data_IF_114498706759
#
_entry.id   IF_114498706759
#
_cell.length_a   1.000
_cell.length_b   1.000
_cell.length_c   1.000
_cell.angle_alpha   90.00
_cell.angle_beta   90.00
_cell.angle_gamma   90.00
#
_symmetry.space_group_name_H-M   'P 1'
#
loop_
_entity.id
_entity.type
_entity.pdbx_description
1 polymer ?
#
# COMPACT_ATOMS: atom_id res chain seq x y z
N UNK A 1 -14.63 -0.14 46.27
CA UNK A 1 -15.31 -1.10 46.75
C UNK A 1 -15.46 -2.37 45.55
N UNK A 2 -16.18 -2.15 44.70
CA UNK A 2 -16.57 -2.45 43.45
C UNK A 2 -15.64 -3.15 42.43
N UNK A 3 -14.80 -2.39 42.23
CA UNK A 3 -13.74 -2.61 41.53
C UNK A 3 -12.28 -3.58 41.78
N UNK A 4 -12.52 -3.35 43.07
CA UNK A 4 -11.68 -4.45 43.28
C UNK A 4 -11.92 -6.23 43.24
N UNK A 5 -13.53 -6.34 43.57
CA UNK A 5 -13.91 -7.91 43.56
C UNK A 5 -13.70 -8.24 42.26
N UNK A 6 -14.39 -7.62 40.98
CA UNK A 6 -13.65 -8.19 39.39
C UNK A 6 -13.20 -8.38 39.07
N UNK A 7 -11.48 -7.18 39.59
CA UNK A 7 -10.21 -8.15 39.52
C UNK A 7 -10.03 -9.54 40.14
N UNK A 8 -10.31 -9.63 41.62
CA UNK A 8 -10.06 -10.91 42.04
C UNK A 8 -11.02 -12.08 41.58
N UNK A 9 -12.02 -11.54 41.10
CA UNK A 9 -12.42 -12.96 40.65
C UNK A 9 -12.18 -13.47 39.10
N UNK A 10 -11.27 -12.65 38.52
CA UNK A 10 -11.23 -12.77 37.18
C UNK A 10 -9.39 -13.82 37.76
N UNK A 11 -8.91 -13.29 38.75
CA UNK A 11 -7.60 -13.49 38.77
C UNK A 11 -7.79 -15.24 39.34
N UNK A 12 -8.79 -15.22 40.00
CA UNK A 12 -9.36 -16.73 40.95
C UNK A 12 -9.71 -17.60 39.99
N UNK A 13 -10.67 -17.28 38.85
CA UNK A 13 -10.84 -17.81 37.06
C UNK A 13 -9.84 -18.25 36.85
N UNK A 14 -8.90 -17.78 36.46
CA UNK A 14 -7.96 -17.64 35.48
C UNK A 14 -6.77 -18.84 36.18
N UNK A 15 -6.76 -18.96 37.46
CA UNK A 15 -6.15 -20.12 38.63
C UNK A 15 -6.59 -21.14 37.98
N UNK A 16 -7.58 -21.24 37.58
CA UNK A 16 -8.76 -22.62 38.02
C UNK A 16 -9.35 -22.58 39.08
N UNK A 17 -9.72 -21.98 39.92
CA UNK A 17 -9.87 -21.47 41.22
C UNK A 17 -11.79 -21.73 41.07
N UNK A 18 -12.73 -22.71 40.79
CA UNK A 18 -13.90 -22.34 40.66
C UNK A 18 -14.99 -22.19 41.53
N UNK A 19 -14.25 -22.24 43.17
CA UNK A 19 -15.02 -21.95 44.32
C UNK A 19 -14.63 -21.63 45.19
N UNK A 20 -15.02 -20.49 45.79
CA UNK A 20 -14.88 -19.89 46.98
C UNK A 20 -15.77 -19.54 48.06
N UNK A 21 -15.49 -20.34 48.90
CA UNK A 21 -16.21 -20.50 50.34
C UNK A 21 -15.78 -20.03 51.20
N UNK A 22 -16.04 -18.90 52.03
CA UNK A 22 -15.69 -18.34 53.36
C UNK A 22 -16.75 -18.89 53.98
N UNK A 23 -15.91 -19.01 54.83
CA UNK A 23 -16.84 -19.71 56.39
C UNK A 23 -15.83 -18.64 57.82
N UNK A 24 -16.42 -17.81 58.44
CA UNK A 24 -16.24 -17.28 59.55
C UNK A 24 -15.88 -17.97 60.87
N UNK A 25 -15.31 -18.38 61.34
CA UNK A 25 -14.94 -19.29 62.98
C UNK A 25 -13.73 -18.68 63.13
N UNK A 26 -13.94 -17.52 64.35
CA UNK A 26 -12.38 -16.43 64.94
C UNK A 26 -11.41 -16.45 63.77
N UNK A 27 -11.17 -15.20 64.13
CA UNK A 27 -10.18 -14.14 64.16
C UNK A 27 -9.79 -14.09 62.77
N UNK A 28 -10.21 -14.93 62.05
CA UNK A 28 -9.23 -14.94 60.35
C UNK A 28 -10.28 -15.25 59.04
N UNK A 29 -10.05 -14.89 58.27
CA UNK A 29 -10.55 -15.41 56.55
C UNK A 29 -9.88 -16.97 56.25
N UNK A 30 -10.48 -17.33 56.31
CA UNK A 30 -9.24 -19.16 55.72
C UNK A 30 -10.00 -19.26 54.24
N UNK A 31 -9.66 -19.26 53.08
CA UNK A 31 -9.67 -19.47 51.85
C UNK A 31 -9.20 -20.99 51.88
N UNK A 32 -10.21 -21.77 51.61
CA UNK A 32 -10.06 -22.91 51.04
C UNK A 32 -10.04 -23.43 49.41
N UNK A 33 -9.24 -23.39 49.27
CA UNK A 33 -8.61 -23.69 47.89
C UNK A 33 -8.78 -25.18 47.13
N UNK A 34 -10.17 -25.89 46.79
CA UNK A 34 -10.46 -27.39 46.33
C UNK A 34 -9.93 -27.65 44.70
N UNK A 35 -8.71 -28.82 44.44
CA UNK A 35 -8.59 -29.35 43.79
C UNK A 35 -7.49 -28.49 42.77
N UNK A 36 -6.16 -28.28 43.58
CA UNK A 36 -5.08 -28.24 42.48
C UNK A 36 -4.60 -29.72 41.93
N UNK A 37 -5.27 -30.41 41.56
CA UNK A 37 -4.63 -31.96 40.72
C UNK A 37 -3.96 -31.43 39.26
N UNK A 38 -2.41 -31.96 39.90
CA UNK A 38 -1.94 -31.65 38.29
C UNK A 38 -1.16 -30.37 38.06
N UNK A 39 0.44 -30.90 38.46
CA UNK A 39 1.34 -29.69 38.06
C UNK A 39 1.56 -29.03 39.01
N UNK A 40 2.28 -29.39 40.15
CA UNK A 40 3.04 -28.37 40.95
C UNK A 40 3.93 -29.48 41.97
N UNK A 41 5.11 -29.16 41.11
CA UNK A 41 6.36 -30.06 41.74
C UNK A 41 6.36 -29.93 43.60
N UNK A 42 6.15 -30.79 44.18
CA UNK A 42 6.17 -30.16 45.64
C UNK A 42 7.68 -30.71 46.11
N UNK A 43 8.67 -30.10 45.53
CA UNK A 43 10.04 -30.13 46.23
C UNK A 43 10.34 -28.23 45.88
N UNK A 44 9.61 -27.33 44.91
CA UNK A 44 9.60 -25.54 45.30
C UNK A 44 8.97 -25.54 46.71
N UNK A 45 10.08 -25.06 47.73
CA UNK A 45 9.37 -23.71 48.68
C UNK A 45 9.08 -22.68 47.77
N UNK A 46 7.82 -22.12 47.66
CA UNK A 46 7.39 -21.84 47.13
C UNK A 46 7.32 -20.15 48.29
N UNK A 47 8.05 -19.47 48.68
CA UNK A 47 7.03 -18.16 49.64
C UNK A 47 6.57 -17.08 48.65
N UNK A 48 5.53 -17.84 47.93
CA UNK A 48 4.60 -16.87 47.55
C UNK A 48 3.28 -16.07 47.69
N UNK A 49 3.16 -15.90 49.20
CA UNK A 49 1.70 -15.37 49.90
C UNK A 49 2.37 -14.40 50.21
N UNK A 50 4.02 -13.96 50.55
CA UNK A 50 4.04 -12.99 51.69
C UNK A 50 4.56 -11.93 50.86
N UNK A 51 4.74 -11.28 49.23
CA UNK A 51 5.29 -10.23 48.65
C UNK A 51 4.85 -9.54 47.08
N UNK A 52 3.40 -9.98 47.42
CA UNK A 52 2.51 -8.92 46.51
C UNK A 52 2.10 -7.94 46.85
N UNK A 53 2.79 -6.47 46.63
CA UNK A 53 2.14 -5.22 47.37
C UNK A 53 0.92 -5.41 45.71
N UNK A 54 -0.07 -4.47 46.33
CA UNK A 54 -1.47 -4.48 45.32
C UNK A 54 -0.93 -3.92 44.13
N UNK A 55 0.06 -2.96 44.36
CA UNK A 55 0.68 -2.42 43.00
C UNK A 55 1.24 -2.83 41.86
N UNK A 56 1.56 -3.80 42.00
CA UNK A 56 2.94 -4.82 41.28
C UNK A 56 2.05 -5.72 40.15
N UNK A 57 0.88 -5.57 40.71
CA UNK A 57 -0.32 -6.24 40.02
C UNK A 57 -0.80 -6.54 38.83
N UNK A 58 -0.52 -5.47 38.09
CA UNK A 58 -0.53 -4.65 36.96
C UNK A 58 0.33 -5.41 35.73
N UNK A 59 1.65 -5.57 36.39
CA UNK A 59 2.56 -6.66 35.65
C UNK A 59 2.48 -8.50 35.59
N UNK A 60 1.51 -8.98 36.05
CA UNK A 60 1.58 -10.45 36.51
C UNK A 60 0.15 -10.88 35.85
N UNK A 61 -0.64 -9.98 35.59
CA UNK A 61 -1.70 -10.32 34.03
C UNK A 61 -1.22 -10.51 32.50
N UNK A 62 -1.29 -11.83 32.12
CA UNK A 62 -0.10 -11.57 30.75
C UNK A 62 -1.59 -10.72 30.08
N UNK A 63 -1.20 -9.82 29.19
CA UNK A 63 -1.63 -9.24 28.59
C UNK A 63 -2.07 -10.34 27.44
N UNK A 64 -3.18 -10.55 27.38
CA UNK A 64 -4.27 -10.89 26.30
C UNK A 64 -3.03 -10.28 24.93
N UNK A 65 -2.50 -11.36 24.23
CA UNK A 65 -1.94 -10.80 22.91
C UNK A 65 -3.17 -10.76 21.88
N UNK A 66 -3.43 -8.95 21.62
CA UNK A 66 -4.04 -8.62 20.43
C UNK A 66 -3.31 -8.57 19.30
N UNK A 67 -4.60 -8.85 18.24
CA UNK A 67 -3.94 -8.08 16.97
C UNK A 67 -3.46 -7.02 16.82
N UNK A 68 -3.72 -5.90 17.52
CA UNK A 68 -3.30 -4.41 17.91
C UNK A 68 -1.61 -4.13 18.10
N UNK A 69 -1.68 -5.27 19.07
CA UNK A 69 -0.03 -5.59 19.62
C UNK A 69 0.84 -5.97 18.72
N UNK A 70 0.59 -7.44 18.32
CA UNK A 70 1.46 -8.17 17.08
C UNK A 70 1.20 -7.28 16.07
N UNK A 71 0.58 -6.26 15.62
CA UNK A 71 0.50 -5.34 14.36
C UNK A 71 1.64 -4.08 14.79
N UNK A 72 1.31 -3.57 16.21
CA UNK A 72 2.33 -2.93 16.63
C UNK A 72 3.49 -3.17 16.64
N UNK A 73 4.15 -4.56 17.32
CA UNK A 73 5.32 -5.42 17.52
C UNK A 73 6.38 -5.01 15.94
N UNK A 74 5.50 -5.20 14.77
CA UNK A 74 5.59 -5.44 13.35
C UNK A 74 6.50 -3.83 13.00
N UNK A 75 5.99 -2.97 14.11
CA UNK A 75 6.44 -1.24 13.65
C UNK A 75 5.03 -0.69 12.56
N UNK A 76 3.96 -1.33 12.60
CA UNK A 76 2.95 -0.99 11.65
C UNK A 76 2.09 0.25 12.46
N UNK A 77 1.51 1.18 12.39
CA UNK A 77 0.62 2.19 13.05
C UNK A 77 -0.46 1.61 12.60
N UNK A 78 -1.72 1.75 13.80
CA UNK A 78 -2.75 1.03 13.13
C UNK A 78 -3.66 1.66 13.15
N UNK A 79 -5.19 2.01 12.45
CA UNK A 79 -6.14 2.92 12.43
C UNK A 79 -6.95 2.20 13.34
N UNK A 80 -7.79 3.99 14.18
CA UNK A 80 -8.12 3.63 15.14
C UNK A 80 -9.48 4.21 15.09
N UNK A 81 -10.30 4.52 16.22
CA UNK A 81 -11.24 5.89 16.80
C UNK A 81 -10.74 7.37 16.62
N UNK A 82 -9.17 7.49 16.48
CA UNK A 82 -9.25 8.79 16.82
C UNK A 82 -8.17 9.07 15.36
N UNK A 83 -7.86 7.97 14.63
CA UNK A 83 -7.34 8.86 13.13
C UNK A 83 -7.58 8.78 12.24
N UNK A 84 -7.09 10.35 11.49
CA UNK A 84 -7.49 11.13 10.43
C UNK A 84 -8.51 10.50 9.64
N UNK A 85 -9.78 10.74 9.15
CA UNK A 85 -10.38 10.14 7.94
C UNK A 85 -9.64 9.95 7.00
N UNK A 86 -8.67 11.22 6.43
CA UNK A 86 -7.56 10.51 5.27
C UNK A 86 -7.16 9.51 5.15
N UNK A 87 -6.57 9.11 6.56
CA UNK A 87 -5.59 7.80 6.44
C UNK A 87 -6.64 6.29 6.23
N UNK A 88 -7.99 6.17 6.71
CA UNK A 88 -8.61 5.42 6.57
C UNK A 88 -9.57 5.55 5.51
N UNK A 89 -9.61 6.67 4.65
CA UNK A 89 -9.99 6.66 3.03
C UNK A 89 -8.73 6.03 2.22
N UNK A 90 -7.76 6.47 2.46
CA UNK A 90 -6.67 5.83 1.99
C UNK A 90 -5.98 4.76 1.80
N UNK A 91 -6.54 3.79 3.06
CA UNK A 91 -6.65 1.92 3.66
C UNK A 91 -7.53 1.65 2.46
N UNK A 92 -8.66 2.20 2.40
CA UNK A 92 -10.17 1.53 1.45
C UNK A 92 -9.80 1.94 -0.03
N UNK A 93 -9.13 2.66 -0.54
CA UNK A 93 -8.62 2.61 -2.13
C UNK A 93 -7.30 2.51 -2.28
N UNK A 94 -6.23 1.80 -1.50
CA UNK A 94 -4.86 1.94 -1.06
C UNK A 94 -4.61 0.80 -2.82
N UNK A 95 -5.62 -0.19 -3.25
CA UNK A 95 -5.32 -1.30 -4.09
C UNK A 95 -4.97 -0.69 -5.33
N UNK A 96 -4.20 -0.71 -6.27
CA UNK A 96 -3.80 0.15 -7.62
C UNK A 96 -3.77 -0.75 -8.53
N UNK A 97 -5.20 -0.76 -8.84
CA UNK A 97 -5.71 -1.58 -10.00
C UNK A 97 -6.16 -0.46 -11.26
N UNK A 98 -5.91 0.10 -12.27
CA UNK A 98 -6.56 0.85 -13.37
C UNK A 98 -7.62 0.47 -14.07
N UNK A 99 -7.76 -1.17 -13.84
CA UNK A 99 -8.96 -0.82 -14.51
C UNK A 99 -10.43 -0.97 -14.24
N UNK A 100 -10.09 -1.27 -12.36
CA UNK A 100 -11.70 -0.98 -11.67
C UNK A 100 -12.59 0.39 -11.92
N UNK A 101 -14.03 -0.36 -12.28
CA UNK A 101 -14.92 1.17 -12.59
C UNK A 101 -15.60 0.93 -11.51
N UNK A 102 -15.75 0.20 -10.18
CA UNK A 102 -15.99 0.66 -9.07
C UNK A 102 -15.64 -0.73 -8.09
N UNK A 103 -15.76 -0.44 -7.03
CA UNK A 103 -15.08 -1.21 -5.57
C UNK A 103 -16.21 -1.62 -4.49
N UNK A 104 -16.34 -3.23 -4.62
CA UNK A 104 -17.95 -3.73 -4.09
C UNK A 104 -17.19 -4.79 -3.19
N UNK A 105 -16.85 -4.09 -1.89
CA UNK A 105 -16.84 -5.14 -0.60
C UNK A 105 -18.03 -4.92 0.09
N UNK A 106 -18.41 -6.79 0.40
CA UNK A 106 -19.45 -7.16 1.09
C UNK A 106 -19.13 -7.67 2.18
N UNK A 107 -19.73 -6.83 3.38
CA UNK A 107 -19.18 -7.72 5.31
C UNK A 107 -18.44 -8.66 5.22
N UNK A 108 -17.38 -8.28 5.87
CA UNK A 108 -17.07 -9.46 6.40
C UNK A 108 -15.66 -9.46 5.20
N UNK A 109 -15.38 -9.45 3.78
CA UNK A 109 -14.70 -9.42 2.58
C UNK A 109 -13.42 -8.79 2.89
N UNK A 110 -13.10 -7.55 3.65
CA UNK A 110 -11.61 -6.46 3.70
C UNK A 110 -11.42 -7.75 4.97
N UNK A 111 -12.07 -7.97 6.15
CA UNK A 111 -11.85 -8.79 7.52
C UNK A 111 -12.90 -9.33 8.27
N UNK A 112 -13.10 -9.77 9.28
CA UNK A 112 -14.23 -10.67 10.04
C UNK A 112 -14.51 -9.38 10.61
N UNK A 113 -15.80 -9.20 10.60
CA UNK A 113 -16.21 -7.77 10.86
C UNK A 113 -16.28 -6.41 10.36
N UNK A 114 -15.67 -6.40 9.24
CA UNK A 114 -15.68 -5.47 8.19
C UNK A 114 -16.70 -5.37 7.40
N UNK A 115 -17.66 -4.14 7.79
CA UNK A 115 -18.90 -3.31 7.20
C UNK A 115 -18.39 -3.49 5.08
N UNK A 116 -19.75 -3.34 4.74
CA UNK A 116 -19.92 -3.54 2.77
C UNK A 116 -19.75 -1.99 2.43
N UNK A 117 -18.78 -1.64 1.92
CA UNK A 117 -18.53 -0.30 0.94
C UNK A 117 -18.56 -1.02 -0.51
N UNK A 118 -19.34 0.37 -1.11
CA UNK A 118 -19.63 0.32 -2.43
C UNK A 118 -18.91 1.79 -2.99
N UNK A 119 -17.64 1.43 -3.67
CA UNK A 119 -17.20 2.92 -4.75
C UNK A 119 -17.74 2.93 -5.97
N UNK A 120 -18.48 3.70 -6.22
CA UNK A 120 -18.26 3.89 -8.10
C UNK A 120 -17.46 4.46 -8.52
N UNK A 121 -17.14 4.31 -9.83
CA UNK A 121 -16.22 5.24 -10.96
C UNK A 121 -16.82 6.18 -10.97
N UNK A 122 -15.76 7.78 -11.47
CA UNK A 122 -16.48 8.87 -12.42
C UNK A 122 -15.33 8.99 -13.06
N UNK A 123 -15.60 9.38 -14.14
CA UNK A 123 -14.86 10.38 -15.19
C UNK A 123 -13.78 11.11 -14.31
N UNK A 124 -12.24 11.18 -15.19
CA UNK A 124 -11.60 12.13 -14.08
C UNK A 124 -10.84 13.00 -15.03
N UNK A 125 -11.55 12.62 -16.34
CA UNK A 125 -10.85 13.56 -17.66
C UNK A 125 -10.91 12.80 -18.92
N UNK A 126 -11.13 13.96 -19.71
CA UNK A 126 -11.03 13.07 -20.91
C UNK A 126 -10.55 14.35 -22.06
N UNK A 127 -10.10 13.49 -23.14
CA UNK A 127 -9.62 14.44 -24.24
C UNK A 127 -8.80 14.02 -25.64
N UNK A 128 -7.53 14.49 -25.81
CA UNK A 128 -6.85 14.36 -27.34
C UNK A 128 -5.41 14.06 -26.35
N UNK A 129 -5.35 12.96 -26.87
CA UNK A 129 -3.58 12.67 -27.07
C UNK A 129 -3.14 12.86 -28.45
N UNK A 130 -1.60 12.79 -28.60
CA UNK A 130 -0.87 12.56 -29.69
C UNK A 130 0.09 11.76 -29.31
N UNK A 131 0.15 10.53 -30.30
CA UNK A 131 0.72 9.44 -30.40
C UNK A 131 1.86 9.86 -31.15
N UNK A 132 2.99 9.22 -30.84
CA UNK A 132 4.22 9.41 -31.37
C UNK A 132 4.77 8.91 -33.18
N UNK A 133 3.60 8.35 -33.37
CA UNK A 133 3.61 8.10 -35.36
C UNK A 133 2.82 10.06 -35.04
N UNK A 134 2.33 10.83 -34.46
CA UNK A 134 1.24 12.02 -34.81
C UNK A 134 -0.13 11.78 -34.74
N UNK A 135 -0.72 10.25 -34.82
CA UNK A 135 -2.30 10.20 -34.67
C UNK A 135 -2.72 11.03 -33.70
N UNK A 136 -3.77 11.94 -33.55
CA UNK A 136 -4.43 12.03 -32.61
C UNK A 136 -5.52 11.06 -32.00
N UNK A 137 -5.63 10.59 -30.89
CA UNK A 137 -6.33 9.95 -30.17
C UNK A 137 -7.32 10.49 -29.04
N UNK A 138 -8.34 10.14 -28.97
CA UNK A 138 -9.65 10.45 -28.12
C UNK A 138 -8.78 9.53 -26.73
N UNK A 139 -9.06 10.17 -25.27
CA UNK A 139 -8.91 9.25 -24.47
C UNK A 139 -10.24 9.89 -22.89
N UNK A 140 -10.60 8.83 -22.82
CA UNK A 140 -11.46 8.93 -20.68
C UNK A 140 -10.86 8.65 -20.15
N UNK A 141 -10.51 8.83 -18.89
CA UNK A 141 -10.06 8.26 -18.06
C UNK A 141 -10.63 8.02 -16.73
N UNK A 142 -11.28 7.42 -16.37
CA UNK A 142 -12.21 7.18 -15.26
C UNK A 142 -11.11 6.99 -13.78
N UNK A 143 -11.91 6.59 -12.57
CA UNK A 143 -11.15 6.39 -11.06
C UNK A 143 -12.40 6.32 -10.44
N UNK A 144 -12.08 5.71 -9.23
CA UNK A 144 -12.91 5.35 -8.54
C UNK A 144 -13.31 6.99 -7.02
N UNK A 145 -14.40 6.99 -6.84
CA UNK A 145 -15.04 8.17 -6.00
C UNK A 145 -14.15 7.59 -4.93
N UNK A 146 -13.85 9.12 -3.92
CA UNK A 146 -13.61 8.99 -2.63
C UNK A 146 -13.93 8.28 -1.52
N UNK A 147 -13.56 7.76 -0.72
CA UNK A 147 -14.95 7.20 0.44
C UNK A 147 -15.75 8.45 0.94
N UNK A 148 -16.36 8.85 1.84
CA UNK A 148 -16.97 9.52 1.83
C UNK A 148 -16.82 9.40 3.40
N UNK A 149 -16.64 10.67 4.54
CA UNK A 149 -16.25 10.46 5.79
C UNK A 149 -17.10 9.55 6.48
N UNK A 150 -18.44 8.90 6.50
CA UNK A 150 -19.71 7.90 6.71
C UNK A 150 -18.46 6.76 7.14
N UNK A 151 -18.59 6.77 5.72
CA UNK A 151 -17.59 5.02 5.10
C UNK A 151 -16.74 5.04 5.68
N UNK A 152 -15.21 6.07 6.02
CA UNK A 152 -14.11 6.02 7.21
C UNK A 152 -14.65 6.03 8.21
N UNK A 153 -15.57 6.88 8.81
CA UNK A 153 -15.72 6.50 10.37
C UNK A 153 -16.24 4.82 10.78
N UNK A 154 -17.08 4.23 10.10
CA UNK A 154 -17.34 2.97 10.08
C UNK A 154 -16.37 1.85 9.92
N UNK A 155 -15.58 2.61 8.70
CA UNK A 155 -13.91 1.23 9.12
C UNK A 155 -13.10 2.03 10.25
N UNK A 156 -12.80 3.01 10.49
CA UNK A 156 -12.24 3.43 11.80
C UNK A 156 -12.67 2.42 12.82
N UNK A 157 -14.10 2.42 12.65
CA UNK A 157 -15.02 1.76 13.88
C UNK A 157 -14.69 0.47 14.03
N UNK A 158 -14.74 -0.42 12.78
CA UNK A 158 -14.42 -2.11 12.48
C UNK A 158 -13.25 -2.32 12.83
N UNK A 159 -12.54 -1.67 12.07
CA UNK A 159 -10.81 -1.90 12.62
C UNK A 159 -10.20 -1.68 14.28
N UNK A 160 -10.62 -0.77 14.82
CA UNK A 160 -10.64 -0.62 16.15
C UNK A 160 -11.01 -2.12 17.04
N UNK A 161 -12.10 -2.24 16.49
CA UNK A 161 -13.21 -3.39 17.27
C UNK A 161 -12.35 -5.15 16.78
N UNK A 162 -11.78 -4.81 15.50
CA UNK A 162 -11.48 -6.08 15.20
C UNK A 162 -9.66 -6.60 15.42
N UNK A 163 -9.18 -5.05 16.27
CA UNK A 163 -7.57 -5.07 16.31
C UNK A 163 -7.78 -5.60 18.16
N UNK A 164 -8.92 -5.15 18.67
CA UNK A 164 -8.47 -5.80 19.96
C UNK A 164 -9.13 -6.87 20.22
N UNK A 165 -9.51 -7.80 19.43
CA UNK A 165 -9.75 -9.38 19.77
C UNK A 165 -8.11 -10.24 19.77
N UNK A 166 -8.31 -11.38 20.69
CA UNK A 166 -7.43 -11.98 20.78
C UNK A 166 -6.53 -12.62 19.75
N UNK A 167 -5.17 -12.33 19.53
CA UNK A 167 -4.28 -13.35 18.13
C UNK A 167 -3.75 -14.18 19.02
N UNK A 168 -3.66 -15.06 17.96
CA UNK A 168 -2.52 -16.03 18.47
C UNK A 168 -1.95 -16.62 16.56
N UNK A 169 -1.17 -17.21 16.53
CA UNK A 169 -0.40 -17.86 15.19
C UNK A 169 -1.33 -18.49 14.36
N UNK A 170 -2.33 -19.16 14.94
CA UNK A 170 -3.29 -19.58 14.18
C UNK A 170 -4.24 -18.80 13.45
N UNK A 171 -4.33 -17.82 13.59
CA UNK A 171 -5.27 -16.98 12.95
C UNK A 171 -4.14 -15.79 11.85
N UNK A 172 -3.07 -16.24 11.41
CA UNK A 172 -1.89 -15.30 10.69
C UNK A 172 -2.84 -14.67 9.34
N UNK A 173 -3.77 -15.66 8.84
CA UNK A 173 -4.40 -14.79 7.79
C UNK A 173 -5.06 -13.42 8.03
N UNK A 174 -5.72 -13.58 9.42
CA UNK A 174 -6.51 -12.62 9.65
C UNK A 174 -5.68 -11.39 10.03
N UNK A 175 -4.53 -11.86 10.90
CA UNK A 175 -3.41 -10.44 10.82
C UNK A 175 -2.69 -9.82 9.71
N UNK A 176 -3.23 -10.84 8.50
CA UNK A 176 -2.46 -9.94 6.97
C UNK A 176 -2.95 -9.39 6.59
N UNK A 177 -4.82 -9.52 6.74
CA UNK A 177 -5.69 -8.87 6.11
C UNK A 177 -5.37 -7.58 7.22
N UNK A 178 -5.71 -7.60 8.59
CA UNK A 178 -5.79 -6.71 9.75
C UNK A 178 -4.47 -5.51 9.22
N UNK A 179 -3.04 -5.94 8.95
CA UNK A 179 -2.42 -5.25 8.11
C UNK A 179 -2.62 -4.64 7.10
N UNK A 180 -3.51 -5.37 6.03
CA UNK A 180 -3.75 -4.62 4.93
C UNK A 180 -4.49 -3.67 5.09
N UNK A 181 -5.84 -3.74 5.87
CA UNK A 181 -6.74 -2.74 5.67
C UNK A 181 -6.90 -1.82 7.21
N UNK A 182 -6.29 -2.37 8.11
CA UNK A 182 -6.15 -1.69 9.15
C UNK A 182 -5.33 -1.27 9.86
N UNK A 183 -4.37 -0.70 8.94
CA UNK A 183 -2.73 0.16 8.99
C UNK A 183 -2.70 1.21 8.36
N UNK A 184 -2.29 2.67 8.90
CA UNK A 184 -2.08 3.95 8.16
C UNK A 184 -0.88 3.28 7.11
N UNK A 185 -1.40 4.33 6.00
CA UNK A 185 -0.42 4.26 4.87
C UNK A 185 0.28 5.52 5.20
N UNK A 186 1.60 5.76 5.66
CA UNK A 186 1.89 7.49 5.31
C UNK A 186 2.65 7.88 4.58
N UNK A 187 3.47 7.27 3.58
CA UNK A 187 4.65 7.62 2.37
C UNK A 187 3.87 6.85 1.54
N UNK A 188 4.56 7.36 0.13
CA UNK A 188 4.50 6.69 -1.46
C UNK A 188 5.10 5.03 -1.07
N UNK A 189 6.27 4.96 -0.30
CA UNK A 189 7.01 3.83 -0.07
C UNK A 189 6.30 3.05 0.62
N UNK A 190 5.36 3.12 1.46
CA UNK A 190 4.15 2.26 2.13
C UNK A 190 3.18 1.93 1.12
N UNK A 191 2.30 2.43 -0.04
CA UNK A 191 1.22 2.55 -0.89
C UNK A 191 2.17 1.51 -1.52
N UNK A 192 3.12 1.72 -2.18
CA UNK A 192 4.13 0.67 -3.45
C UNK A 192 4.31 -0.25 -2.49
N UNK A 193 4.78 -0.40 -1.50
CA UNK A 193 5.46 -1.81 -0.80
C UNK A 193 4.21 -2.31 -0.66
N UNK A 194 3.31 -1.68 -0.38
CA UNK A 194 1.96 -2.68 0.03
C UNK A 194 1.03 -3.14 -1.33
N UNK A 195 1.47 -2.43 -2.33
CA UNK A 195 1.39 -2.95 -3.67
C UNK A 195 2.11 -3.96 -4.56
N UNK A 196 3.10 -4.78 -3.40
CA UNK A 196 3.77 -5.68 -3.99
C UNK A 196 4.71 -4.76 -4.64
N UNK A 197 5.28 -3.71 -4.75
CA UNK A 197 6.27 -3.31 -5.69
C UNK A 197 7.78 -3.45 -4.69
N UNK A 198 8.76 -3.75 -4.87
CA UNK A 198 9.77 -3.99 -4.30
C UNK A 198 10.95 -2.36 -4.54
N UNK A 199 11.16 -1.45 -3.55
CA UNK A 199 12.11 -0.38 -3.56
C UNK A 199 13.40 0.11 -4.39
N UNK A 200 13.95 0.63 -5.05
CA UNK A 200 15.23 0.80 -5.55
C UNK A 200 15.93 1.29 -4.29
N UNK A 201 17.22 0.51 -4.15
CA UNK A 201 18.21 1.01 -2.91
C UNK A 201 18.27 2.50 -2.95
N UNK A 202 18.38 3.97 -2.40
CA UNK A 202 18.26 4.63 -2.57
C UNK A 202 19.77 5.38 -1.17
N UNK A 203 20.42 4.39 -0.69
CA UNK A 203 21.03 4.86 0.38
C UNK A 203 22.17 4.41 -0.03
N UNK A 204 22.71 3.25 -0.31
CA UNK A 204 23.85 2.43 -0.88
C UNK A 204 23.99 2.25 -2.64
N UNK A 205 24.82 1.47 -3.44
CA UNK A 205 25.68 1.55 -4.21
C UNK A 205 24.11 -0.28 -4.69
N UNK A 206 24.06 -0.88 -3.60
CA UNK A 206 23.44 -2.13 -3.52
C UNK A 206 22.53 -2.32 -4.79
N UNK A 207 22.06 -1.69 -5.44
CA UNK A 207 21.02 -1.62 -6.55
C UNK A 207 21.26 -0.98 -8.19
N UNK A 208 22.59 -0.30 -7.60
CA UNK A 208 23.43 0.35 -9.04
C UNK A 208 22.88 -0.32 -10.66
N UNK A 209 23.03 -1.60 -10.56
CA UNK A 209 22.50 -1.88 -11.85
C UNK A 209 20.89 -1.99 -12.17
N UNK A 210 20.28 -2.17 -11.16
CA UNK A 210 18.86 -1.83 -11.28
C UNK A 210 18.67 -0.58 -12.13
N UNK A 211 19.33 0.38 -11.06
CA UNK A 211 19.41 1.97 -11.65
C UNK A 211 19.62 1.63 -12.98
N UNK A 212 20.55 1.52 -13.44
CA UNK A 212 21.16 1.72 -14.84
C UNK A 212 20.25 0.85 -15.85
N UNK A 213 19.40 0.10 -15.25
CA UNK A 213 18.20 -0.45 -16.58
C UNK A 213 17.23 0.45 -16.37
N UNK A 214 16.87 0.95 -15.23
CA UNK A 214 15.71 2.10 -15.31
C UNK A 214 15.76 2.94 -16.04
N UNK A 215 17.07 4.21 -15.55
CA UNK A 215 17.76 5.07 -16.08
C UNK A 215 17.89 4.98 -17.97
N UNK A 216 18.22 4.32 -18.30
CA UNK A 216 18.46 3.59 -19.66
C UNK A 216 17.29 2.96 -20.34
N UNK A 217 15.86 2.78 -19.19
CA UNK A 217 14.88 2.72 -19.71
C UNK A 217 13.76 3.02 -21.42
N UNK A 218 14.18 4.18 -21.92
CA UNK A 218 13.48 4.94 -23.00
C UNK A 218 12.92 6.41 -22.31
N UNK A 219 13.01 6.43 -20.93
CA UNK A 219 12.43 7.96 -20.97
C UNK A 219 13.16 8.80 -20.92
N UNK A 220 14.36 8.67 -21.12
CA UNK A 220 15.55 10.08 -21.59
C UNK A 220 15.76 9.71 -23.00
N UNK A 221 15.14 9.28 -23.69
CA UNK A 221 15.02 9.10 -25.61
C UNK A 221 13.90 10.01 -26.04
N UNK A 222 14.42 10.24 -27.11
CA UNK A 222 13.48 10.80 -28.44
C UNK A 222 12.65 9.48 -28.60
N UNK A 223 11.98 9.78 -29.35
CA UNK A 223 10.67 8.43 -30.20
C UNK A 223 11.34 7.83 -30.84
N UNK A 224 10.99 6.28 -31.37
CA UNK A 224 11.76 5.87 -32.46
C UNK A 224 11.23 6.38 -34.05
N UNK A 225 9.70 6.77 -33.86
CA UNK A 225 9.31 7.34 -35.06
C UNK A 225 9.12 8.19 -35.55
N UNK A 226 9.64 9.25 -34.36
CA UNK A 226 9.74 10.50 -35.01
C UNK A 226 10.73 10.99 -33.80
N UNK A 227 11.35 12.08 -34.28
CA UNK A 227 12.52 12.48 -33.98
C UNK A 227 11.99 13.97 -32.90
N UNK A 228 11.11 14.55 -33.39
CA UNK A 228 10.20 15.75 -32.52
C UNK A 228 9.31 15.01 -31.57
N UNK A 229 9.48 13.47 -31.29
CA UNK A 229 8.59 13.18 -29.72
C UNK A 229 9.71 13.01 -29.05
N UNK A 230 9.76 13.89 -27.99
CA UNK A 230 10.54 13.26 -26.67
C UNK A 230 9.80 12.88 -25.66
N UNK A 231 10.46 11.52 -25.00
CA UNK A 231 9.69 10.88 -23.62
C UNK A 231 9.53 11.12 -22.74
N UNK A 232 10.66 12.15 -22.15
CA UNK A 232 11.23 12.90 -21.48
C UNK A 232 10.22 14.02 -21.08
N UNK A 233 9.34 14.89 -21.66
CA UNK A 233 8.26 15.65 -21.65
C UNK A 233 7.12 14.67 -21.97
N UNK A 234 6.73 13.37 -21.28
CA UNK A 234 5.80 12.39 -21.14
C UNK A 234 5.89 11.97 -19.31
N UNK A 235 6.45 12.81 -18.92
CA UNK A 235 6.69 12.39 -17.18
C UNK A 235 6.85 13.59 -16.63
N UNK A 236 6.11 13.79 -15.20
CA UNK A 236 6.35 15.20 -14.49
C UNK A 236 7.38 14.81 -12.85
N UNK A 237 8.15 13.93 -13.21
CA UNK A 237 9.22 13.22 -11.95
C UNK A 237 10.06 14.17 -12.34
N UNK A 238 10.58 14.46 -13.09
CA UNK A 238 11.58 15.28 -13.34
C UNK A 238 11.43 16.76 -13.54
N UNK A 239 11.61 17.47 -12.63
CA UNK A 239 11.80 18.79 -13.58
C UNK A 239 12.25 19.03 -14.76
N UNK A 240 12.52 20.94 -15.44
CA UNK A 240 13.23 21.06 -16.54
C UNK A 240 14.75 21.28 -16.09
N UNK A 241 14.91 21.63 -14.54
CA UNK A 241 16.28 21.65 -13.96
C UNK A 241 17.48 20.35 -13.64
N UNK A 242 16.01 19.08 -13.06
CA UNK A 242 16.81 17.84 -13.67
C UNK A 242 16.62 17.32 -14.99
N UNK A 243 16.33 17.45 -15.71
CA UNK A 243 16.20 17.11 -17.44
C UNK A 243 17.40 17.79 -17.85
N UNK A 244 17.75 18.74 -17.57
CA UNK A 244 19.13 19.78 -17.94
C UNK A 244 20.39 18.87 -17.58
N UNK A 245 20.29 18.62 -16.27
CA UNK A 245 21.42 17.79 -15.63
C UNK A 245 21.55 16.13 -15.91
N UNK A 246 20.40 15.24 -16.80
CA UNK A 246 20.27 14.44 -17.13
C UNK A 246 20.68 14.11 -18.41
N UNK A 247 20.09 15.21 -19.57
CA UNK A 247 20.25 14.68 -20.88
C UNK A 247 21.05 16.22 -21.60
N UNK A 248 21.45 17.39 -20.75
CA UNK A 248 21.60 18.64 -20.98
C UNK A 248 20.51 19.45 -21.93
N UNK A 249 20.95 20.79 -22.38
CA UNK A 249 20.41 21.81 -22.84
C UNK A 249 19.97 21.68 -24.71
N UNK A 250 18.72 22.25 -25.19
CA UNK A 250 18.21 22.26 -26.01
C UNK A 250 19.08 21.85 -27.52
N UNK A 251 20.54 22.23 -27.29
CA UNK A 251 21.17 21.86 -28.86
C UNK A 251 22.36 20.92 -28.59
N UNK A 252 22.30 20.50 -26.92
CA UNK A 252 23.59 19.98 -26.64
C UNK A 252 22.78 18.33 -25.95
N UNK A 253 21.71 18.52 -26.02
CA UNK A 253 20.87 17.25 -25.80
C UNK A 253 21.97 15.86 -26.20
N UNK A 254 21.87 14.85 -24.90
CA UNK A 254 22.43 13.52 -24.71
C UNK A 254 21.58 12.98 -24.31
N UNK A 255 20.46 11.94 -25.12
CA UNK A 255 19.91 10.75 -24.59
C UNK A 255 20.53 9.93 -24.23
N UNK A 256 19.88 8.83 -23.18
CA UNK A 256 20.41 8.05 -22.71
C UNK A 256 19.65 6.62 -22.89
N UNK A 257 20.57 6.00 -23.84
CA UNK A 257 19.40 4.98 -24.92
C UNK A 257 20.22 3.58 -23.94
N UNK A 258 21.27 3.03 -23.36
CA UNK A 258 21.88 2.10 -22.97
C UNK A 258 22.44 2.25 -21.63
N UNK A 259 22.40 1.17 -20.97
CA UNK A 259 23.01 1.10 -19.29
C UNK A 259 24.36 1.70 -19.49
N UNK A 260 25.49 1.26 -20.51
CA UNK A 260 26.84 2.27 -20.65
C UNK A 260 26.70 3.91 -20.94
N UNK A 261 25.51 4.58 -21.26
CA UNK A 261 25.21 6.03 -21.26
C UNK A 261 25.53 6.57 -19.94
N UNK A 262 25.01 5.02 -19.08
CA UNK A 262 24.11 5.85 -17.56
C UNK A 262 25.96 5.76 -16.80
N UNK A 263 25.86 7.76 -16.53
CA UNK A 263 26.81 8.01 -15.56
C UNK A 263 26.50 8.03 -13.78
N UNK A 264 27.40 8.37 -13.02
CA UNK A 264 27.07 8.26 -11.41
C UNK A 264 25.94 9.37 -11.24
N UNK A 265 26.44 10.40 -11.98
CA UNK A 265 25.35 11.80 -11.63
C UNK A 265 24.25 11.37 -12.06
N UNK A 266 23.49 10.54 -13.10
CA UNK A 266 22.91 10.38 -13.50
C UNK A 266 21.89 9.47 -11.59
N UNK A 267 22.49 8.19 -11.65
CA UNK A 267 22.39 7.65 -10.61
C UNK A 267 21.82 8.43 -9.52
N UNK A 268 22.84 9.29 -8.88
CA UNK A 268 22.89 10.34 -7.88
C UNK A 268 21.51 10.74 -7.93
N UNK A 269 21.53 11.44 -8.78
CA UNK A 269 19.67 12.57 -9.38
C UNK A 269 18.90 11.34 -8.88
N UNK A 270 18.71 10.18 -9.51
CA UNK A 270 17.31 9.17 -9.52
C UNK A 270 17.19 9.19 -7.74
N UNK A 271 18.03 8.87 -7.42
CA UNK A 271 18.28 8.38 -5.67
C UNK A 271 18.04 9.16 -4.84
N UNK A 272 18.38 10.77 -5.15
CA UNK A 272 17.79 12.14 -4.52
C UNK A 272 16.27 12.42 -5.26
N UNK A 273 16.02 12.17 -6.41
CA UNK A 273 14.20 12.35 -6.19
C UNK A 273 13.75 10.99 -6.15
N UNK A 274 13.92 10.16 -6.14
CA UNK A 274 13.33 8.57 -5.28
C UNK A 274 13.12 8.97 -3.75
N UNK A 275 14.51 9.43 -3.51
CA UNK A 275 14.02 9.60 -1.66
C UNK A 275 13.04 11.03 -1.32
N UNK A 276 12.98 11.93 -2.28
CA UNK A 276 11.98 12.92 -1.66
C UNK A 276 10.35 12.20 -2.39
N UNK A 277 10.22 11.85 -3.44
CA UNK A 277 8.92 11.25 -3.92
C UNK A 277 8.40 10.04 -3.08
N UNK A 278 9.52 9.08 -2.59
CA UNK A 278 8.62 8.24 -2.12
C UNK A 278 7.98 8.64 -0.61
N UNK A 279 8.68 9.39 0.15
CA UNK A 279 8.62 9.80 1.84
C UNK A 279 7.23 11.07 1.89
N UNK A 280 6.83 11.68 0.33
CA UNK A 280 5.51 12.27 0.19
C UNK A 280 4.69 10.99 0.88
N UNK A 281 3.46 12.16 1.65
CA UNK A 281 2.14 11.57 1.91
C UNK A 281 0.94 11.23 0.68
N UNK A 282 1.13 9.47 0.40
CA UNK A 282 0.16 9.56 -0.79
C UNK A 282 -1.17 10.36 -0.58
N UNK A 283 -1.62 10.21 -1.75
CA UNK A 283 -3.13 10.56 -2.11
C UNK A 283 -3.36 9.90 -3.25
N UNK A 284 -4.66 9.17 -3.35
CA UNK A 284 -5.54 8.64 -4.79
C UNK A 284 -6.32 9.96 -4.76
N UNK A 285 -6.02 10.76 -5.79
CA UNK A 285 -6.98 11.87 -6.36
C UNK A 285 -7.42 11.17 -7.84
N UNK A 286 -6.55 11.22 -8.50
CA UNK A 286 -6.36 11.12 -9.94
C UNK A 286 -6.26 9.71 -10.89
N UNK A 287 -5.55 8.72 -9.74
CA UNK A 287 -5.11 7.05 -10.44
C UNK A 287 -6.28 6.67 -11.45
N UNK A 288 -5.96 6.31 -12.78
CA UNK A 288 -4.70 6.35 -12.89
C UNK A 288 -4.02 6.90 -14.57
N UNK A 289 -4.26 8.45 -13.95
CA UNK A 289 -4.00 9.98 -14.71
C UNK A 289 -2.68 9.76 -14.92
N UNK A 290 -2.03 9.81 -16.32
CA UNK A 290 -0.65 9.79 -16.56
C UNK A 290 -0.20 11.23 -16.90
N UNK A 291 0.75 11.74 -16.71
CA UNK A 291 1.48 12.89 -17.28
C UNK A 291 1.06 13.02 -19.06
N UNK A 292 1.60 11.88 -19.76
CA UNK A 292 0.83 12.22 -21.40
C UNK A 292 -1.18 12.14 -21.57
N UNK A 293 -1.50 11.57 -20.37
CA UNK A 293 -3.04 11.99 -20.58
C UNK A 293 -3.18 13.47 -20.07
N UNK A 294 -2.46 13.94 -19.40
CA UNK A 294 -3.25 15.23 -18.56
C UNK A 294 -2.49 16.50 -19.63
N UNK A 295 -1.70 16.05 -20.79
CA UNK A 295 -1.47 17.00 -21.29
C UNK A 295 -2.14 17.26 -21.95
N UNK A 296 -2.95 15.86 -23.19
CA UNK A 296 -4.05 16.57 -23.32
C UNK A 296 -5.36 16.36 -22.84
N UNK A 297 -5.75 16.53 -22.07
CA UNK A 297 -6.62 16.95 -21.13
C UNK A 297 -7.52 18.05 -21.37
N UNK A 298 -8.95 17.98 -21.09
CA UNK A 298 -9.37 19.70 -22.28
C UNK A 298 -10.44 19.85 -20.75
N UNK A 299 -10.62 21.26 -20.71
CA UNK A 299 -11.46 21.83 -19.46
C UNK A 299 -12.64 21.64 -19.60
N UNK A 300 -12.96 21.53 -18.52
CA UNK A 300 -12.82 22.78 -17.15
C UNK A 300 -12.11 22.39 -15.64
N UNK A 301 -12.10 21.43 -15.81
CA UNK A 301 -11.37 20.78 -14.73
C UNK A 301 -9.79 20.51 -14.96
N UNK A 302 -9.01 21.00 -15.93
CA UNK A 302 -7.37 20.93 -16.21
C UNK A 302 -6.73 21.69 -15.14
N UNK A 303 -7.19 22.49 -14.38
CA UNK A 303 -5.95 23.75 -13.37
C UNK A 303 -6.30 22.51 -11.78
N UNK A 304 -7.19 21.73 -11.81
CA UNK A 304 -7.18 20.56 -10.76
C UNK A 304 -6.73 19.43 -10.66
N UNK A 305 -6.66 19.23 -12.12
CA UNK A 305 -5.71 17.90 -12.40
C UNK A 305 -4.33 17.64 -12.36
N UNK A 306 -3.54 16.56 -11.39
CA UNK A 306 -2.49 16.56 -11.56
C UNK A 306 -2.59 14.70 -11.13
N UNK A 307 -0.90 14.45 -12.05
CA UNK A 307 -0.55 13.21 -11.19
C UNK A 307 -0.07 12.75 -9.82
N UNK A 308 -1.27 11.38 -9.39
CA UNK A 308 -0.57 11.29 -8.44
C UNK A 308 1.30 10.91 -8.18
N UNK A 309 1.77 11.60 -7.13
CA UNK A 309 2.97 11.32 -7.21
C UNK A 309 3.50 9.81 -7.22
N UNK A 310 2.89 9.17 -6.34
CA UNK A 310 3.63 7.26 -6.66
C UNK A 310 3.17 7.11 -7.99
N UNK A 311 2.45 7.45 -8.42
CA UNK A 311 2.08 7.21 -10.01
C UNK A 311 3.77 6.83 -10.96
N UNK A 312 4.37 8.04 -11.14
CA UNK A 312 5.39 8.07 -12.21
C UNK A 312 7.17 7.41 -11.05
N UNK A 313 6.61 7.68 -9.27
CA UNK A 313 7.87 7.02 -8.51
C UNK A 313 7.41 5.51 -8.81
N UNK A 314 6.67 4.91 -9.32
CA UNK A 314 6.36 3.28 -9.72
C UNK A 314 7.45 3.69 -11.07
N UNK A 315 7.35 4.21 -11.99
CA UNK A 315 8.50 3.58 -13.17
C UNK A 315 10.26 3.83 -12.68
N UNK A 316 9.98 5.14 -11.82
CA UNK A 316 11.65 5.18 -11.47
C UNK A 316 12.25 4.96 -10.69
N UNK A 317 11.37 4.70 -9.22
CA UNK A 317 11.83 4.21 -8.35
C UNK A 317 11.74 3.09 -7.40
N UNK A 318 11.11 1.78 -8.39
CA UNK A 318 10.64 0.55 -8.21
C UNK A 318 11.66 -0.55 -8.97
N UNK A 319 12.37 -1.27 -8.38
CA UNK A 319 12.58 -2.55 -9.48
C UNK A 319 11.92 -2.83 -10.58
N UNK A 320 12.66 -3.32 -12.00
CA UNK A 320 11.88 -3.97 -12.60
C UNK A 320 11.17 -4.87 -12.45
N UNK A 321 9.97 -4.93 -13.31
CA UNK A 321 8.19 -5.62 -13.05
C UNK A 321 7.47 -5.22 -14.57
N UNK A 322 7.01 -6.35 -14.82
CA UNK A 322 6.17 -6.69 -15.88
C UNK A 322 4.62 -6.30 -15.76
N UNK A 323 3.82 -5.59 -16.32
CA UNK A 323 2.92 -5.85 -15.89
C UNK A 323 1.76 -7.00 -15.92
N UNK A 324 2.32 -7.74 -16.52
CA UNK A 324 1.98 -8.82 -16.55
C UNK A 324 2.17 -9.99 -15.36
N UNK A 325 3.57 -9.78 -14.93
CA UNK A 325 3.66 -10.01 -13.53
C UNK A 325 2.94 -9.29 -12.25
N UNK A 326 2.58 -8.46 -12.41
CA UNK A 326 2.11 -7.58 -11.20
C UNK A 326 0.60 -7.76 -11.23
N UNK A 327 -0.08 -8.39 -12.40
CA UNK A 327 -1.24 -9.06 -12.80
C UNK A 327 -1.24 -9.79 -12.04
N UNK A 328 -0.78 -11.29 -12.17
CA UNK A 328 -0.33 -12.53 -11.59
C UNK A 328 -0.23 -12.36 -10.25
N UNK A 329 1.08 -11.76 -10.02
CA UNK A 329 1.65 -11.96 -7.94
C UNK A 329 0.29 -10.83 -7.28
N UNK A 330 0.11 -9.58 -8.06
CA UNK A 330 -0.68 -8.79 -6.67
C UNK A 330 -2.01 -8.18 -6.98
N UNK A 331 -2.69 -8.55 -8.23
CA UNK A 331 -3.96 -8.28 -8.75
C UNK A 331 -4.52 -9.52 -8.66
N UNK A 332 -3.55 -10.64 -8.54
CA UNK A 332 -4.38 -12.33 -8.69
C UNK A 332 -5.42 -12.66 -9.94
N UNK A 333 -4.78 -11.99 -10.93
CA UNK A 333 -5.68 -11.63 -12.84
C UNK A 333 -5.25 -12.39 -13.55
N UNK A 334 -5.99 -12.93 -14.62
CA UNK A 334 -5.84 -13.87 -15.65
C UNK A 334 -5.31 -12.63 -16.25
N UNK A 335 -4.20 -13.12 -16.99
CA UNK A 335 -3.70 -12.09 -18.20
C UNK A 335 -3.99 -12.58 -20.05
N UNK A 336 -4.25 -11.92 -20.68
CA UNK A 336 -4.55 -11.99 -21.92
C UNK A 336 -3.19 -11.33 -22.64
N UNK A 337 -3.24 -12.44 -23.65
CA UNK A 337 -1.41 -12.24 -24.72
C UNK A 337 -1.90 -11.14 -25.44
N UNK A 338 -1.66 -9.77 -25.47
CA UNK A 338 -1.89 -8.13 -26.07
C UNK A 338 -3.02 -9.09 -27.24
N UNK A 339 -4.34 -8.81 -26.87
CA UNK A 339 -5.16 -9.26 -28.50
C UNK A 339 -6.32 -8.12 -29.00
N UNK A 340 -5.37 -7.39 -29.95
CA UNK A 340 -6.24 -6.88 -30.90
C UNK A 340 -6.73 -5.12 -31.15
N UNK A 341 -7.20 -5.25 -30.27
CA UNK A 341 -7.90 -4.00 -30.08
C UNK A 341 -7.25 -2.76 -30.24
N UNK A 342 -6.77 -2.41 -31.62
CA UNK A 342 -6.35 -1.20 -32.48
C UNK A 342 -7.12 -0.12 -31.73
N UNK A 343 -6.68 0.87 -31.49
CA UNK A 343 -7.67 2.10 -31.01
C UNK A 343 -8.02 2.40 -29.81
N UNK A 344 -7.77 1.78 -28.76
CA UNK A 344 -8.28 1.80 -27.71
C UNK A 344 -6.52 3.03 -27.01
N UNK A 345 -6.69 4.07 -25.97
CA UNK A 345 -6.05 4.44 -25.60
C UNK A 345 -4.61 4.28 -25.01
N UNK A 346 -5.18 3.24 -24.24
CA UNK A 346 -3.71 1.87 -24.35
C UNK A 346 -3.22 1.05 -24.82
N UNK A 347 -3.81 1.17 -26.24
CA UNK A 347 -2.93 0.06 -27.11
C UNK A 347 -1.93 0.54 -27.52
N UNK A 348 -1.14 -0.24 -28.06
CA UNK A 348 0.05 -0.14 -28.64
C UNK A 348 -0.06 -0.33 -30.29
N UNK A 349 0.07 0.27 -31.44
CA UNK A 349 -0.85 0.22 -32.68
C UNK A 349 -0.05 -0.71 -33.48
N UNK A 350 1.53 -1.05 -32.54
CA UNK A 350 2.67 -1.40 -33.57
C UNK A 350 3.61 -2.95 -33.67
N UNK A 351 3.72 -2.83 -31.70
CA UNK A 351 4.61 -3.46 -31.12
C UNK A 351 3.86 -4.94 -30.54
N UNK A 352 4.09 -6.13 -31.92
CA UNK A 352 3.82 -7.20 -31.39
C UNK A 352 4.60 -7.80 -30.02
N UNK A 353 4.20 -8.77 -29.22
CA UNK A 353 5.20 -9.15 -27.84
C UNK A 353 6.29 -7.65 -27.20
N UNK A 354 5.45 -6.73 -27.16
CA UNK A 354 5.70 -5.39 -26.08
C UNK A 354 5.62 -5.93 -24.41
N UNK A 355 6.89 -6.10 -24.41
CA UNK A 355 6.68 -6.78 -22.84
C UNK A 355 7.34 -5.11 -22.35
N UNK A 356 5.52 -5.00 -21.22
CA UNK A 356 5.51 -3.76 -20.16
C UNK A 356 5.85 -3.57 -18.80
N UNK A 357 7.44 -2.83 -19.10
CA UNK A 357 8.33 -2.93 -17.80
C UNK A 357 7.63 -1.80 -16.94
N UNK A 358 7.55 -1.12 -15.71
CA UNK A 358 7.95 -0.35 -14.77
C UNK A 358 8.47 1.20 -15.48
N UNK A 359 9.91 0.70 -16.17
CA UNK A 359 10.47 1.72 -16.25
C UNK A 359 10.69 2.31 -18.01
N UNK A 360 9.92 1.71 -18.57
CA UNK A 360 9.62 2.08 -20.03
C UNK A 360 8.37 2.92 -20.10
N UNK A 361 8.49 3.94 -21.45
CA UNK A 361 7.74 4.65 -21.86
C UNK A 361 6.55 4.42 -22.23
N UNK A 362 6.80 2.84 -23.23
CA UNK A 362 5.60 2.96 -23.79
C UNK A 362 5.00 3.41 -24.90
N UNK A 363 5.72 4.56 -25.75
CA UNK A 363 4.83 5.57 -26.29
C UNK A 363 4.30 7.22 -25.32
N UNK A 364 4.57 6.88 -24.45
CA UNK A 364 4.49 7.84 -23.27
C UNK A 364 3.60 7.54 -22.42
N UNK A 365 2.64 5.83 -22.95
CA UNK A 365 1.72 5.94 -21.92
C UNK A 365 2.37 5.08 -20.27
N UNK A 366 2.84 4.57 -20.64
CA UNK A 366 3.84 3.90 -19.39
C UNK A 366 3.25 2.43 -18.73
N UNK A 367 3.97 1.66 -17.67
CA UNK A 367 3.60 0.89 -17.36
C UNK A 367 1.80 0.72 -16.99
N UNK A 368 0.89 1.62 -16.74
CA UNK A 368 -0.03 1.36 -16.18
C UNK A 368 -1.48 1.12 -16.92
N UNK A 369 -0.99 1.72 -18.39
CA UNK A 369 -1.44 1.22 -19.25
C UNK A 369 -1.53 -0.38 -19.62
N UNK A 370 -0.21 -0.36 -19.58
CA UNK A 370 0.08 -2.01 -19.96
C UNK A 370 -0.68 -3.15 -19.04
N UNK A 371 -0.80 -2.81 -17.64
CA UNK A 371 -1.56 -3.50 -16.23
C UNK A 371 -3.00 -3.60 -16.93
N UNK A 372 -3.56 -2.21 -16.91
CA UNK A 372 -5.02 -2.08 -17.90
C UNK A 372 -5.18 -2.65 -19.26
N UNK A 373 -4.41 -2.88 -19.89
CA UNK A 373 -4.70 -3.40 -21.52
C UNK A 373 -4.57 -4.80 -21.77
N UNK A 374 -3.69 -5.69 -20.90
CA UNK A 374 -3.43 -6.94 -20.79
C UNK A 374 -3.81 -7.64 -19.55
N UNK A 375 -4.88 -7.05 -18.80
CA UNK A 375 -5.80 -7.13 -17.73
C UNK A 375 -6.81 -8.25 -18.24
N UNK A 376 -7.25 -9.67 -18.37
CA UNK A 376 -8.05 -10.68 -18.70
C UNK A 376 -9.63 -11.30 -17.76
N UNK A 377 -9.54 -10.30 -16.40
CA UNK A 377 -10.46 -10.75 -15.65
C UNK A 377 -9.63 -11.55 -14.47
N UNK A 378 -10.77 -11.79 -13.28
CA UNK A 378 -9.98 -11.90 -11.97
C UNK A 378 -9.96 -13.47 -12.40
N UNK A 379 -9.09 -14.71 -11.93
CA UNK A 379 -9.04 -15.59 -11.74
C UNK A 379 -9.98 -16.58 -11.13
#
# INVERSE_FOLDING_TARGET
MLRQKTKLASLLNFLGITTLTAGSVGGGIKIYLREFASKLDANSSLPVFQLIKIDDLEEIIPKVATFKSAIEDKGYKVIDNSSEHRQSKLSLLHKLDPHLTSLHYKANDLFPGSSDLVLTSHEIAKGKTVSESGQSLDFVINGIQSPENTASTKHKHDCATALEKPYDESKKDQLDKLIEWCTVIQTNSDLLTRNGFTLLDTDSDKDNDDWKKVISGGWLTKGVKSNSYNYWEKQSFFSASDLEQLIGKSSNIKEIKQVSDVEDKHIALFKERCKVELQKTPEIKNFPLSTYFLQGATSPNKSTLSVDSFFEATYFCTKPITAEEYLKNNLKAKTHVQSADRGLVCSLDELNNYEWYTYQPAQGKGFWCGVKAMYGGKE
#
